data_IF_178385705454
#
_entry.id   IF_178385705454
#
_cell.length_a   1.000
_cell.length_b   1.000
_cell.length_c   1.000
_cell.angle_alpha   90.00
_cell.angle_beta   90.00
_cell.angle_gamma   90.00
#
_symmetry.space_group_name_H-M   'P 1'
#
loop_
_entity.id
_entity.type
_entity.pdbx_description
1 polymer ?
#
# COMPACT_ATOMS: atom_id res chain seq x y z
N UNK A 1 4.67 -4.87 -0.37
CA UNK A 1 4.46 -6.00 -1.41
C UNK A 1 5.57 -6.62 -1.62
N UNK A 2 6.19 -6.34 -2.28
CA UNK A 2 8.21 -6.69 -2.84
C UNK A 2 7.34 -7.19 -4.38
N UNK A 3 6.03 -6.66 -5.15
CA UNK A 3 5.76 -6.82 -6.25
C UNK A 3 5.80 -5.83 -6.93
N UNK A 4 6.17 -6.15 -8.22
CA UNK A 4 5.90 -5.17 -9.62
C UNK A 4 4.82 -4.33 -9.66
N UNK A 5 4.45 -2.71 -9.58
CA UNK A 5 3.57 -2.22 -9.83
C UNK A 5 2.62 -2.42 -11.26
N UNK A 6 3.21 -2.83 -12.20
CA UNK A 6 2.66 -3.75 -13.03
C UNK A 6 3.15 -5.04 -13.55
N UNK A 7 2.33 -6.11 -13.84
CA UNK A 7 2.22 -7.39 -13.60
C UNK A 7 1.46 -7.92 -14.94
N UNK A 8 1.88 -8.27 -16.07
CA UNK A 8 1.07 -8.78 -16.82
C UNK A 8 0.87 -10.57 -16.81
N UNK A 9 1.80 -11.17 -16.09
CA UNK A 9 1.12 -12.22 -15.75
C UNK A 9 0.19 -12.74 -14.95
N UNK A 10 -0.16 -11.94 -13.91
CA UNK A 10 -1.40 -11.53 -13.57
C UNK A 10 -2.56 -12.00 -13.75
N UNK A 11 -3.66 -12.39 -12.77
CA UNK A 11 -4.80 -12.47 -13.26
C UNK A 11 -5.39 -11.23 -13.40
N UNK A 12 -6.42 -11.03 -14.65
CA UNK A 12 -7.23 -9.99 -15.21
C UNK A 12 -8.13 -9.60 -14.09
N UNK A 13 -7.40 -7.74 -13.99
CA UNK A 13 -8.32 -7.46 -12.71
C UNK A 13 -6.98 -7.19 -11.44
N UNK A 14 -5.41 -7.99 -11.75
CA UNK A 14 -4.40 -7.80 -10.27
C UNK A 14 -3.34 -7.27 -10.98
N UNK A 15 -3.07 -6.87 -12.53
CA UNK A 15 -2.23 -6.59 -13.12
C UNK A 15 -1.72 -5.32 -12.45
N UNK A 16 -2.10 -4.77 -12.21
CA UNK A 16 -1.84 -3.30 -11.69
C UNK A 16 -1.91 -3.32 -9.77
N UNK A 17 -1.12 -3.05 -9.30
CA UNK A 17 -0.88 -3.80 -7.92
C UNK A 17 -1.54 -2.09 -7.04
N UNK A 18 -2.09 -1.04 -7.55
CA UNK A 18 -2.69 0.07 -6.88
C UNK A 18 -4.76 -0.27 -6.59
N UNK A 19 -4.89 -1.42 -7.77
CA UNK A 19 -6.63 -2.14 -7.92
C UNK A 19 -6.35 -3.10 -6.85
N UNK A 20 -5.83 -4.00 -6.26
CA UNK A 20 -5.24 -4.66 -5.55
C UNK A 20 -5.57 -4.06 -4.36
N UNK A 21 -4.61 -2.98 -4.13
CA UNK A 21 -4.41 -2.40 -3.00
C UNK A 21 -5.40 -1.67 -2.03
N UNK A 22 -6.11 -1.53 -3.47
CA UNK A 22 -7.66 -0.43 -2.94
C UNK A 22 -8.80 -1.25 -2.41
N UNK A 23 -8.62 -2.42 -2.54
CA UNK A 23 -9.53 -3.41 -2.04
C UNK A 23 -9.00 -3.98 -0.35
N UNK A 24 -7.83 -3.83 -0.24
CA UNK A 24 -7.63 -3.55 1.65
C UNK A 24 -8.21 -2.72 1.91
N UNK A 25 -9.46 -2.87 2.48
CA UNK A 25 -10.49 -2.39 3.69
C UNK A 25 -10.22 -2.88 4.70
N UNK A 26 -9.67 -3.58 4.84
CA UNK A 26 -9.75 -4.53 6.47
C UNK A 26 -8.36 -5.17 6.45
N UNK A 27 -7.92 -5.03 7.82
CA UNK A 27 -6.36 -5.66 8.64
C UNK A 27 -6.33 -6.67 8.28
N UNK A 28 -7.40 -7.94 8.00
CA UNK A 28 -7.35 -8.95 7.40
C UNK A 28 -6.55 -9.66 6.46
N UNK A 29 -7.19 -8.34 5.39
CA UNK A 29 -6.30 -8.62 4.08
C UNK A 29 -5.28 -8.49 3.61
N UNK A 30 -4.54 -6.90 4.86
CA UNK A 30 -3.22 -6.58 4.76
C UNK A 30 -2.09 -7.89 4.34
N UNK A 31 -2.31 -8.89 5.25
CA UNK A 31 -1.12 -9.74 5.54
C UNK A 31 -1.13 -10.53 4.29
N UNK A 32 -2.36 -10.99 3.12
CA UNK A 32 -1.93 -11.13 1.81
C UNK A 32 -1.38 -9.97 0.94
N UNK A 33 -1.16 -8.92 1.40
CA UNK A 33 -0.82 -8.01 0.68
C UNK A 33 0.97 -7.95 0.59
N UNK A 34 1.19 -8.00 1.97
CA UNK A 34 2.49 -8.07 2.22
C UNK A 34 3.73 -9.25 1.88
N UNK A 35 4.98 -8.62 1.55
CA UNK A 35 6.06 -9.26 0.98
C UNK A 35 6.06 -10.56 1.68
N UNK A 36 5.49 -11.88 1.46
CA UNK A 36 5.88 -12.77 1.60
C UNK A 36 7.66 -13.13 2.78
N UNK A 37 8.43 -11.97 1.80
CA UNK A 37 9.36 -12.25 2.32
C UNK A 37 10.03 -12.11 3.93
N UNK A 38 8.72 -10.75 4.19
CA UNK A 38 9.27 -10.23 5.53
C UNK A 38 9.02 -11.65 6.72
N UNK A 39 8.07 -12.65 5.90
CA UNK A 39 7.96 -14.04 7.42
C UNK A 39 7.51 -13.43 8.50
N UNK A 40 5.91 -12.51 8.19
CA UNK A 40 5.23 -12.09 9.64
C UNK A 40 6.25 -11.22 10.29
N UNK A 41 7.30 -10.73 10.07
CA UNK A 41 8.00 -9.55 11.31
C UNK A 41 7.75 -8.52 10.20
N UNK A 42 6.91 -8.19 10.75
CA UNK A 42 6.20 -6.27 10.43
C UNK A 42 5.23 -6.07 11.95
N UNK A 43 4.97 -4.78 11.90
CA UNK A 43 3.53 -4.66 13.08
C UNK A 43 2.61 -4.22 11.88
N UNK A 44 1.15 -4.85 12.17
CA UNK A 44 0.51 -4.58 11.35
C UNK A 44 -0.66 -3.47 11.43
N UNK A 45 -0.27 -3.07 12.72
CA UNK A 45 -0.84 -1.20 12.88
C UNK A 45 0.14 -0.59 11.83
N UNK A 46 1.32 -0.58 12.03
CA UNK A 46 2.55 -0.06 11.33
C UNK A 46 2.03 0.17 10.00
N UNK A 47 2.16 -1.01 9.58
CA UNK A 47 1.93 -1.88 7.99
C UNK A 47 0.65 -1.13 7.43
N UNK A 48 -0.85 -0.94 7.80
CA UNK A 48 -1.95 -0.77 7.62
C UNK A 48 -1.29 1.13 7.39
N UNK A 49 -1.07 1.58 8.28
CA UNK A 49 -0.36 2.93 8.40
C UNK A 49 0.21 3.64 7.14
N UNK A 50 1.07 2.67 6.54
CA UNK A 50 2.67 2.84 5.68
C UNK A 50 1.40 2.67 4.51
N UNK A 51 0.67 1.89 4.16
CA UNK A 51 -0.47 1.68 3.35
C UNK A 51 -1.44 2.78 2.68
N UNK A 52 -1.96 3.26 4.28
CA UNK A 52 -2.76 4.47 4.16
C UNK A 52 -2.05 5.83 3.56
N UNK A 53 -0.87 6.19 3.59
CA UNK A 53 0.28 7.01 3.39
C UNK A 53 0.40 6.64 1.42
N UNK A 54 0.75 5.43 1.31
CA UNK A 54 0.82 5.32 -0.08
C UNK A 54 -0.57 5.44 -1.07
N UNK A 55 -1.52 5.12 -0.13
CA UNK A 55 -2.89 4.99 -0.86
C UNK A 55 -3.42 7.40 -1.24
N UNK A 56 -2.90 7.60 -0.03
CA UNK A 56 -3.23 8.51 -0.03
C UNK A 56 -2.15 9.78 -1.30
N UNK A 57 -1.03 9.25 -1.34
CA UNK A 57 -0.35 9.51 -2.35
C UNK A 57 -0.61 9.76 -4.20
N UNK A 58 -1.80 8.34 -3.98
CA UNK A 58 -2.14 7.84 -5.51
C UNK A 58 -3.93 7.92 -5.22
N UNK A 59 -3.87 9.25 -4.35
CA UNK A 59 -5.35 9.79 -5.11
C UNK A 59 -5.16 10.70 -6.25
N UNK A 60 -6.87 10.16 -6.92
CA UNK A 60 -7.46 10.49 -8.14
C UNK A 60 -7.10 11.72 -8.46
N UNK A 61 -7.43 12.81 -7.89
CA UNK A 61 -7.44 14.09 -7.63
C UNK A 61 -6.01 14.72 -7.11
N UNK A 62 -5.15 15.50 -7.63
CA UNK A 62 -3.98 16.02 -7.44
C UNK A 62 -3.98 17.15 -6.24
N UNK A 63 -4.81 17.79 -5.88
CA UNK A 63 -5.17 18.43 -4.79
C UNK A 63 -5.56 17.68 -3.08
N UNK A 64 -5.72 16.46 -3.52
CA UNK A 64 -6.08 15.55 -2.61
C UNK A 64 -4.43 14.90 -2.05
N UNK A 65 -3.74 14.78 -3.28
CA UNK A 65 -2.20 14.17 -3.00
C UNK A 65 -1.75 15.11 -1.97
N UNK A 66 -0.72 14.76 -1.22
CA UNK A 66 -0.36 15.13 0.06
C UNK A 66 1.00 15.99 -0.52
N UNK A 67 1.81 16.82 0.38
CA UNK A 67 3.09 17.01 -0.55
C UNK A 67 4.16 16.61 0.28
N UNK A 68 5.42 16.14 -0.26
CA UNK A 68 6.38 14.84 0.33
C UNK A 68 6.51 15.48 1.64
N UNK A 69 6.06 16.89 1.80
CA UNK A 69 6.93 17.28 3.67
C UNK A 69 5.56 16.37 4.83
N UNK A 70 4.54 16.44 3.96
CA UNK A 70 3.69 15.28 5.07
C UNK A 70 3.86 14.38 4.75
N UNK A 71 4.39 13.64 3.87
CA UNK A 71 4.18 12.42 4.11
C UNK A 71 5.62 11.63 4.72
N UNK A 72 6.36 12.43 4.59
CA UNK A 72 7.86 12.67 5.46
C UNK A 72 7.56 12.06 6.90
N UNK A 73 6.92 13.42 7.56
CA UNK A 73 5.93 13.58 8.53
C UNK A 73 5.56 12.11 9.15
N UNK A 74 4.58 12.24 8.18
CA UNK A 74 4.03 10.86 8.37
C UNK A 74 4.37 9.56 8.21
N UNK A 75 5.54 9.12 8.01
CA UNK A 75 6.59 7.91 7.70
C UNK A 75 7.20 7.80 9.14
N UNK A 76 8.00 8.97 9.44
CA UNK A 76 8.50 9.26 10.69
C UNK A 76 7.87 8.73 11.77
N UNK A 77 6.51 8.55 11.89
CA UNK A 77 5.99 8.45 12.67
C UNK A 77 5.51 6.55 12.97
N UNK A 78 5.57 5.75 11.79
CA UNK A 78 5.29 4.55 11.93
C UNK A 78 6.85 4.26 12.11
#
# INVERSE_FOLDING_TARGET
SGQLAKDPNRPKGQTNIIDWAKSLADRRKLSHFMDPRLKGQYNSKQALQALHVALSCLAGELRSRPSMKVVLKALEQI
#
